data_IF_872715487561
#
_entry.id   IF_872715487561
#
_cell.length_a   1.000
_cell.length_b   1.000
_cell.length_c   1.000
_cell.angle_alpha   90.00
_cell.angle_beta   90.00
_cell.angle_gamma   90.00
#
_symmetry.space_group_name_H-M   'P 1'
#
loop_
_entity.id
_entity.type
_entity.pdbx_description
1 polymer ?
#
# COMPACT_ATOMS: atom_id res chain seq x y z
N UNK A 1 -16.34 -5.01 40.13
CA UNK A 1 -15.38 -4.11 39.89
C UNK A 1 -14.13 -4.85 38.95
N UNK A 2 -14.09 -6.18 38.79
CA UNK A 2 -12.97 -6.66 38.01
C UNK A 2 -13.17 -6.32 36.34
N UNK A 3 -14.80 -6.96 36.37
CA UNK A 3 -14.70 -7.21 34.42
C UNK A 3 -14.76 -5.63 33.92
N UNK A 4 -15.02 -4.53 34.69
CA UNK A 4 -14.58 -3.07 34.49
C UNK A 4 -13.32 -2.48 33.96
N UNK A 5 -12.65 -3.34 34.64
CA UNK A 5 -11.11 -3.22 34.99
C UNK A 5 -10.69 -3.73 33.36
N UNK A 6 -10.99 -5.02 33.38
CA UNK A 6 -10.94 -6.08 31.85
C UNK A 6 -11.17 -5.47 30.89
N UNK A 7 -12.21 -4.71 30.75
CA UNK A 7 -13.18 -4.04 29.70
C UNK A 7 -12.35 -2.50 29.13
N UNK A 8 -11.86 -2.06 30.60
CA UNK A 8 -10.64 -0.84 30.14
C UNK A 8 -9.75 -1.37 29.38
N UNK A 9 -8.96 -2.01 29.95
CA UNK A 9 -8.02 -2.42 29.58
C UNK A 9 -7.83 -3.44 28.03
N UNK A 10 -8.85 -3.88 27.51
CA UNK A 10 -8.95 -4.26 26.48
C UNK A 10 -9.10 -3.12 25.28
N UNK A 11 -9.65 -1.92 25.85
CA UNK A 11 -9.92 -1.14 24.68
C UNK A 11 -8.78 -0.09 24.81
N UNK A 12 -8.07 0.04 25.99
CA UNK A 12 -6.73 0.24 25.70
C UNK A 12 -5.75 0.08 24.69
N UNK A 13 -5.89 -1.34 24.91
CA UNK A 13 -5.30 -2.70 23.82
C UNK A 13 -5.47 -2.37 22.72
N UNK A 14 -6.44 -1.91 22.32
CA UNK A 14 -6.84 -2.12 21.11
C UNK A 14 -6.56 -0.51 20.29
N UNK A 15 -6.81 0.58 21.62
CA UNK A 15 -6.49 1.78 20.91
C UNK A 15 -4.83 2.08 20.92
N UNK A 16 -4.25 1.51 21.71
CA UNK A 16 -2.99 1.47 21.91
C UNK A 16 -2.21 1.20 20.45
N UNK A 17 -2.79 -0.11 19.73
CA UNK A 17 -2.33 -0.62 18.28
C UNK A 17 -2.98 -0.05 17.26
N UNK A 18 -1.37 0.34 16.05
CA UNK A 18 -2.16 0.74 14.54
C UNK A 18 -3.53 0.28 14.23
N UNK A 19 -4.33 1.26 13.61
CA UNK A 19 -5.57 0.63 12.81
C UNK A 19 -4.75 -0.10 11.75
N UNK A 20 -4.23 0.74 10.89
CA UNK A 20 -3.63 -0.21 9.56
C UNK A 20 -2.95 -1.65 10.13
N UNK A 21 -2.41 -1.90 11.35
CA UNK A 21 -1.34 -3.12 11.51
C UNK A 21 -2.36 -4.14 12.14
N UNK A 22 -3.85 -3.82 12.72
CA UNK A 22 -4.84 -4.51 13.08
C UNK A 22 -6.25 -4.90 11.65
N UNK A 23 -5.92 -4.19 10.55
CA UNK A 23 -6.22 -4.31 9.74
C UNK A 23 -5.88 -5.39 8.76
N UNK A 24 -4.39 -4.91 8.93
CA UNK A 24 -3.97 -6.22 7.81
C UNK A 24 -3.63 -7.72 8.53
N UNK A 25 -3.85 -7.57 9.71
CA UNK A 25 -3.98 -9.16 10.60
C UNK A 25 -5.06 -9.72 10.24
N UNK A 26 -6.24 -8.71 10.38
CA UNK A 26 -7.22 -9.44 9.66
C UNK A 26 -7.22 -10.07 8.61
N UNK A 27 -7.12 -9.26 7.91
CA UNK A 27 -7.18 -9.81 6.28
C UNK A 27 -6.01 -10.74 5.90
N UNK A 28 -4.36 -11.06 6.37
CA UNK A 28 -3.97 -11.57 6.18
C UNK A 28 -4.56 -13.19 7.24
N UNK A 29 -4.87 -13.11 7.94
CA UNK A 29 -5.84 -14.49 8.21
C UNK A 29 -6.99 -14.93 7.83
N UNK A 30 -7.78 -14.03 7.35
CA UNK A 30 -8.55 -14.17 6.23
C UNK A 30 -8.19 -14.94 4.81
N UNK A 31 -7.05 -14.28 4.54
CA UNK A 31 -6.32 -14.49 3.18
C UNK A 31 -5.76 -16.25 3.29
N UNK A 32 -4.82 -16.35 4.69
CA UNK A 32 -4.63 -17.57 5.00
C UNK A 32 -5.85 -19.03 4.69
N UNK A 33 -6.91 -18.85 5.44
CA UNK A 33 -8.19 -18.97 5.61
C UNK A 33 -8.73 -20.07 4.36
N UNK A 34 -8.52 -18.42 3.66
CA UNK A 34 -8.91 -18.79 1.99
C UNK A 34 -7.61 -19.89 0.95
N UNK A 35 -6.75 -19.64 1.21
CA UNK A 35 -5.81 -20.40 0.54
C UNK A 35 -5.25 -21.55 0.98
N UNK A 36 -5.57 -21.92 2.19
CA UNK A 36 -5.72 -23.11 3.22
C UNK A 36 -6.68 -24.37 2.14
N UNK A 37 -7.97 -23.38 1.66
CA UNK A 37 -8.72 -24.40 1.00
C UNK A 37 -8.70 -24.90 -0.32
N UNK A 38 -7.43 -24.27 -0.99
CA UNK A 38 -6.93 -24.06 -2.20
C UNK A 38 -5.75 -25.11 -2.41
N UNK A 39 -5.93 -25.74 -4.13
CA UNK A 39 -4.90 -26.35 -4.44
C UNK A 39 -3.26 -25.78 -4.01
N UNK A 40 -2.26 -26.52 -4.13
CA UNK A 40 -0.82 -25.71 -4.08
C UNK A 40 -0.31 -25.15 -5.33
N UNK A 41 -0.89 -25.59 -5.75
CA UNK A 41 -0.83 -25.23 -7.62
C UNK A 41 -1.63 -24.59 -8.47
N UNK A 42 -1.82 -23.08 -8.75
CA UNK A 42 -2.10 -22.35 -9.70
C UNK A 42 -2.31 -23.10 -11.11
N UNK A 43 -4.14 -23.31 -11.63
CA UNK A 43 -3.90 -23.37 -13.03
C UNK A 43 -4.43 -22.80 -13.85
N UNK A 44 -4.16 -22.74 -15.43
CA UNK A 44 -4.61 -21.66 -16.11
C UNK A 44 -6.32 -20.99 -15.90
N UNK A 45 -6.86 -22.28 -15.63
CA UNK A 45 -8.55 -21.96 -15.20
C UNK A 45 -9.08 -21.44 -13.89
N UNK A 46 -8.21 -20.79 -13.07
CA UNK A 46 -8.22 -20.45 -11.77
C UNK A 46 -9.06 -19.21 -11.95
N UNK A 47 -10.29 -19.42 -11.30
CA UNK A 47 -11.55 -18.30 -11.63
C UNK A 47 -10.71 -17.24 -10.65
N UNK A 48 -9.81 -17.14 -9.65
CA UNK A 48 -9.50 -15.86 -8.38
C UNK A 48 -8.46 -15.33 -9.88
N UNK A 49 -7.79 -15.73 -10.43
CA UNK A 49 -6.38 -15.32 -10.95
C UNK A 49 -7.20 -14.64 -12.45
N UNK A 50 -8.49 -15.23 -13.09
CA UNK A 50 -8.87 -14.71 -14.08
C UNK A 50 -9.64 -13.16 -13.54
N UNK A 51 -10.28 -13.23 -12.27
CA UNK A 51 -10.72 -12.23 -11.91
C UNK A 51 -10.03 -10.99 -11.68
N UNK A 52 -9.06 -11.33 -11.06
CA UNK A 52 -7.62 -10.45 -10.98
C UNK A 52 -7.00 -9.66 -11.88
N UNK A 53 -6.83 -10.41 -12.75
CA UNK A 53 -6.79 -10.16 -14.31
C UNK A 53 -7.51 -9.21 -14.98
N UNK A 54 -8.78 -9.40 -14.72
CA UNK A 54 -9.80 -8.20 -15.21
C UNK A 54 -10.10 -7.34 -14.88
N UNK A 55 -9.51 -7.53 -13.49
CA UNK A 55 -9.52 -6.20 -12.49
C UNK A 55 -8.15 -5.12 -12.88
N UNK A 56 -7.77 -5.31 -13.30
CA UNK A 56 -5.79 -4.55 -13.81
C UNK A 56 -6.58 -3.76 -14.61
N UNK A 57 -6.31 -2.11 -14.39
CA UNK A 57 -6.44 -1.16 -14.67
C UNK A 57 -5.01 -1.61 -16.06
N UNK A 58 -5.20 -0.84 -17.36
CA UNK A 58 -3.73 -0.94 -18.34
C UNK A 58 -3.47 -0.08 -18.70
N UNK A 59 -2.78 0.48 -18.92
CA UNK A 59 -2.46 2.13 -19.62
C UNK A 59 -2.84 1.81 -21.16
N UNK A 60 -3.56 3.03 -21.52
CA UNK A 60 -3.20 2.65 -23.13
C UNK A 60 -4.70 2.35 -23.93
N UNK A 61 -5.68 1.73 -22.56
CA UNK A 61 -6.85 0.83 -22.91
C UNK A 61 -8.04 2.03 -23.46
N UNK A 62 -8.57 1.98 -24.57
CA UNK A 62 -9.50 2.91 -24.58
C UNK A 62 -10.81 3.18 -24.05
N UNK A 63 -10.69 1.64 -23.31
CA UNK A 63 -12.73 1.65 -22.48
C UNK A 63 -12.24 1.95 -21.28
N UNK A 64 -10.83 2.36 -21.10
CA UNK A 64 -10.55 2.27 -19.23
C UNK A 64 -11.14 4.14 -18.49
N UNK A 65 -12.02 4.78 -19.31
CA UNK A 65 -12.42 6.06 -18.92
C UNK A 65 -13.57 5.55 -18.89
N UNK A 66 -14.44 4.66 -19.60
CA UNK A 66 -15.69 4.12 -19.64
C UNK A 66 -15.92 3.11 -18.13
N UNK A 67 -14.88 2.18 -17.97
CA UNK A 67 -14.52 1.46 -16.62
C UNK A 67 -14.64 2.35 -15.59
N UNK A 68 -13.84 3.12 -15.55
CA UNK A 68 -13.50 4.18 -14.25
C UNK A 68 -15.12 4.92 -14.02
N UNK A 69 -15.94 5.06 -14.84
CA UNK A 69 -17.13 5.61 -14.50
C UNK A 69 -18.10 4.88 -14.19
N UNK A 70 -18.20 3.60 -14.56
CA UNK A 70 -19.39 2.72 -13.79
C UNK A 70 -18.83 2.06 -12.15
N UNK A 71 -17.29 2.58 -12.49
CA UNK A 71 -17.35 1.82 -11.35
C UNK A 71 -17.23 2.91 -9.89
N UNK A 72 -17.26 4.21 -10.48
CA UNK A 72 -17.35 4.84 -9.54
C UNK A 72 -19.22 5.49 -9.14
N UNK A 73 -20.02 4.96 -10.42
CA UNK A 73 -21.13 5.20 -10.40
C UNK A 73 -21.48 3.73 -9.16
N UNK A 74 -21.27 2.71 -9.21
CA UNK A 74 -21.04 1.49 -8.50
C UNK A 74 -21.23 1.43 -6.99
N UNK A 75 -20.37 2.47 -7.00
CA UNK A 75 -19.33 2.85 -5.73
C UNK A 75 -20.80 3.96 -4.63
N UNK A 76 -20.64 4.44 -5.73
CA UNK A 76 -22.34 5.79 -5.04
C UNK A 76 -23.50 4.66 -4.66
N UNK A 77 -23.94 4.16 -5.51
CA UNK A 77 -24.99 3.53 -5.50
C UNK A 77 -24.98 2.40 -3.79
N UNK A 78 -23.83 1.84 -3.91
CA UNK A 78 -23.13 1.09 -2.66
C UNK A 78 -23.22 2.15 -0.90
N UNK A 79 -23.20 3.35 -1.49
CA UNK A 79 -23.24 4.05 -0.18
C UNK A 79 -21.68 4.13 0.12
N UNK A 80 -21.10 3.96 -0.31
CA UNK A 80 -19.52 3.56 -0.33
C UNK A 80 -18.97 5.31 -0.10
N UNK A 81 -18.16 5.63 0.83
CA UNK A 81 -18.01 7.11 1.32
C UNK A 81 -16.25 6.99 0.95
N UNK A 82 -15.51 7.90 0.20
CA UNK A 82 -14.42 7.92 -0.36
C UNK A 82 -13.85 9.17 0.97
N UNK A 83 -13.23 8.02 1.89
CA UNK A 83 -12.01 9.21 2.49
C UNK A 83 -11.42 10.36 2.17
N UNK A 84 -11.31 11.74 2.19
CA UNK A 84 -10.55 12.84 1.57
C UNK A 84 -9.41 12.67 1.46
N UNK A 85 -8.83 12.68 0.37
CA UNK A 85 -7.37 12.76 0.32
C UNK A 85 -7.06 14.29 -0.17
N UNK A 86 -5.65 14.38 0.07
CA UNK A 86 -4.62 15.48 0.19
C UNK A 86 -4.62 15.76 -1.92
N UNK A 87 -5.10 17.38 -2.30
CA UNK A 87 -4.96 17.97 -2.75
C UNK A 87 -3.94 18.70 -3.81
N UNK A 88 -3.32 19.46 -2.57
CA UNK A 88 -1.84 20.26 -2.90
C UNK A 88 -0.71 19.50 -3.47
N UNK A 89 0.38 20.26 -3.84
CA UNK A 89 1.42 20.12 -4.58
C UNK A 89 2.31 18.95 -4.32
N UNK A 90 2.83 18.13 -4.74
CA UNK A 90 3.07 16.78 -4.60
C UNK A 90 4.03 16.40 -3.40
N UNK A 91 3.76 15.89 -2.49
CA UNK A 91 4.51 15.65 -1.46
C UNK A 91 6.35 15.20 -1.33
N UNK A 92 6.67 15.82 -0.73
CA UNK A 92 8.22 14.51 -1.09
C UNK A 92 8.19 13.41 -0.73
N UNK A 93 8.90 12.62 -1.37
CA UNK A 93 8.90 11.28 -1.24
C UNK A 93 8.98 10.55 0.32
N UNK A 94 8.54 10.11 0.90
CA UNK A 94 9.03 9.35 2.16
C UNK A 94 9.38 7.12 1.62
N UNK A 95 9.62 6.76 2.65
CA UNK A 95 10.27 5.58 2.67
C UNK A 95 9.00 4.57 2.22
N UNK A 96 7.68 4.93 3.31
CA UNK A 96 6.20 3.78 3.23
C UNK A 96 5.90 4.25 1.89
N UNK A 97 5.72 5.42 0.94
CA UNK A 97 4.89 5.70 -0.05
C UNK A 97 3.49 6.26 1.13
N UNK A 98 3.97 6.94 1.71
CA UNK A 98 2.41 7.19 2.53
C UNK A 98 2.49 8.34 2.19
N UNK A 99 0.95 8.40 1.44
CA UNK A 99 0.38 9.93 1.25
C UNK A 99 0.34 10.95 2.42
N UNK A 100 0.54 11.96 2.39
CA UNK A 100 0.09 12.97 3.48
C UNK A 100 -1.41 12.84 3.76
N UNK A 101 -2.01 13.14 5.10
CA UNK A 101 -3.12 13.75 5.37
C UNK A 101 -3.78 14.64 4.41
N UNK A 102 -4.84 14.98 4.41
CA UNK A 102 -5.91 15.63 3.96
C UNK A 102 -6.08 17.20 3.53
N UNK A 103 -5.42 17.21 4.84
CA UNK A 103 -5.34 18.50 5.71
C UNK A 103 -3.87 19.31 5.85
N UNK A 104 -2.97 18.39 5.26
CA UNK A 104 -1.31 18.96 4.98
C UNK A 104 -1.63 20.07 3.74
N UNK A 105 -0.50 20.91 4.26
CA UNK A 105 -0.70 22.38 3.87
C UNK A 105 0.43 22.37 2.32
N UNK A 106 1.44 21.51 2.10
CA UNK A 106 2.16 21.24 0.98
C UNK A 106 3.34 22.15 1.54
N UNK A 107 3.40 22.61 2.78
CA UNK A 107 4.97 22.91 3.52
C UNK A 107 5.75 21.75 3.88
N UNK A 108 6.71 21.73 3.49
CA UNK A 108 7.61 20.81 4.26
C UNK A 108 8.92 21.41 5.78
N UNK A 109 8.20 20.73 6.04
CA UNK A 109 9.16 20.98 7.69
C UNK A 109 9.94 20.03 8.19
N UNK A 110 10.85 18.96 7.46
CA UNK A 110 11.66 18.00 7.74
C UNK A 110 12.54 18.16 8.35
N UNK A 111 13.42 17.47 8.13
CA UNK A 111 14.91 17.79 8.97
C UNK A 111 15.75 17.22 7.18
N UNK A 112 15.66 16.71 6.57
CA UNK A 112 15.70 16.12 5.39
C UNK A 112 15.93 15.24 5.07
N UNK A 113 15.98 14.24 6.72
CA UNK A 113 16.38 12.92 6.51
C UNK A 113 16.07 11.91 5.26
N UNK A 114 14.71 12.12 4.88
CA UNK A 114 14.07 11.14 3.83
C UNK A 114 15.31 11.54 2.23
N UNK A 115 15.41 12.92 2.17
CA UNK A 115 16.48 13.04 1.08
C UNK A 115 17.90 12.53 0.92
N UNK A 116 18.76 12.91 2.42
CA UNK A 116 19.66 12.27 2.23
C UNK A 116 19.73 10.64 2.37
N UNK A 117 18.42 10.20 3.26
CA UNK A 117 18.68 8.69 2.82
C UNK A 117 18.24 8.04 1.62
N UNK A 118 17.79 8.77 0.43
CA UNK A 118 17.54 8.27 -0.62
C UNK A 118 19.03 8.70 -1.48
N UNK A 119 19.83 9.78 -0.98
CA UNK A 119 20.85 9.96 -1.90
C UNK A 119 22.04 8.96 -1.73
N UNK A 120 21.74 8.72 -0.27
CA UNK A 120 22.78 7.94 0.44
C UNK A 120 22.80 6.14 -0.32
N UNK A 121 21.31 6.12 -0.51
CA UNK A 121 21.08 4.80 -1.34
C UNK A 121 21.42 4.54 -2.69
N UNK A 122 21.34 5.99 -3.57
CA UNK A 122 21.53 6.40 -5.11
C UNK A 122 22.98 6.07 -4.88
N UNK A 123 23.95 6.85 -4.02
CA UNK A 123 25.60 6.69 -4.05
C UNK A 123 25.98 5.22 -3.96
N UNK A 124 25.46 4.11 -3.50
CA UNK A 124 25.98 3.10 -2.64
C UNK A 124 25.89 2.16 -3.98
N UNK A 125 24.37 2.30 -4.72
CA UNK A 125 24.14 1.70 -5.64
C UNK A 125 24.91 1.86 -7.21
N UNK A 126 25.41 3.14 -6.98
CA UNK A 126 26.36 4.13 -8.12
C UNK A 126 28.43 3.37 -7.89
N UNK A 127 28.09 2.99 -6.81
CA UNK A 127 29.67 2.29 -6.12
C UNK A 127 29.54 1.06 -6.59
N UNK A 128 28.53 0.40 -6.30
CA UNK A 128 28.24 -1.10 -6.51
C UNK A 128 28.20 -1.79 -7.66
N UNK A 129 27.59 -0.69 -8.53
CA UNK A 129 27.31 -0.88 -10.06
C UNK A 129 29.30 -0.42 -10.88
N UNK A 130 29.80 0.31 -10.78
CA UNK A 130 31.41 0.62 -11.01
C UNK A 130 32.04 0.10 -10.49
N UNK A 131 32.19 -1.13 -9.06
CA UNK A 131 32.94 -1.82 -8.38
C UNK A 131 32.64 -3.01 -8.96
N UNK A 132 31.39 -3.36 -9.49
CA UNK A 132 30.73 -4.56 -10.70
C UNK A 132 31.96 -5.04 -11.86
N UNK A 133 31.94 -3.86 -12.34
CA UNK A 133 32.32 -3.15 -13.80
C UNK A 133 33.84 -3.63 -13.53
N UNK A 134 34.18 -2.87 -12.86
CA UNK A 134 35.86 -2.63 -12.49
C UNK A 134 36.21 -4.38 -12.27
N UNK A 135 35.73 -5.07 -11.74
CA UNK A 135 36.19 -6.20 -11.30
C UNK A 135 35.88 -7.37 -12.31
N UNK A 136 35.20 -7.01 -13.47
CA UNK A 136 34.90 -8.03 -14.56
C UNK A 136 35.88 -7.45 -15.93
N UNK A 137 36.18 -6.50 -15.64
CA UNK A 137 37.17 -5.89 -16.60
C UNK A 137 38.36 -6.84 -17.07
N UNK A 138 38.93 -7.51 -16.34
CA UNK A 138 40.35 -7.98 -16.66
C UNK A 138 40.00 -9.77 -16.49
N UNK A 139 38.88 -9.73 -16.74
CA UNK A 139 38.28 -11.43 -16.63
C UNK A 139 37.99 -11.54 -18.52
#
# INVERSE_FOLDING_TARGET
MAGEKAEKDLKYAQWGKGVAQGQMHQQNVEDALRESQKPLARSCDDQDLDRMLREQEREGDPMLAMMRRKKDRDNKLRGVKEKPRYKGPAPPPNRFNIPPGYRWDGVDRSNGFEQKRYTRMADKKAVQEMAYKWSVEDM
#
